data_IF_052877416076
#
_entry.id   IF_052877416076
#
_cell.length_a   1.000
_cell.length_b   1.000
_cell.length_c   1.000
_cell.angle_alpha   90.00
_cell.angle_beta   90.00
_cell.angle_gamma   90.00
#
_symmetry.space_group_name_H-M   'P 1'
#
loop_
_entity.id
_entity.type
_entity.pdbx_description
1 polymer ?
#
# COMPACT_ATOMS: atom_id res chain seq x y z
N UNK A 1 42.95 16.48 -60.78
CA UNK A 1 42.08 15.07 -59.86
C UNK A 1 42.38 14.63 -58.30
N UNK A 2 43.75 15.77 -57.57
CA UNK A 2 44.08 15.86 -56.19
C UNK A 2 43.10 16.74 -55.62
N UNK A 3 42.71 17.96 -56.19
CA UNK A 3 41.04 18.67 -55.83
C UNK A 3 40.14 17.79 -55.47
N UNK A 4 39.67 17.64 -56.23
CA UNK A 4 38.44 16.78 -56.21
C UNK A 4 38.23 15.91 -55.12
N UNK A 5 38.95 15.12 -55.07
CA UNK A 5 39.65 13.53 -53.61
C UNK A 5 38.96 14.79 -52.45
N UNK A 6 39.90 15.74 -52.37
CA UNK A 6 40.00 16.45 -51.09
C UNK A 6 38.58 17.40 -50.44
N UNK A 7 38.05 17.94 -51.37
CA UNK A 7 36.64 18.20 -51.49
C UNK A 7 36.25 17.13 -50.91
N UNK A 8 35.54 16.29 -51.86
CA UNK A 8 34.33 14.99 -51.26
C UNK A 8 34.53 14.20 -49.92
N UNK A 9 36.06 14.30 -49.52
CA UNK A 9 36.04 13.72 -48.18
C UNK A 9 36.19 14.91 -47.29
N UNK A 10 36.67 16.09 -47.05
CA UNK A 10 35.82 17.70 -46.84
C UNK A 10 34.15 17.54 -46.46
N UNK A 11 33.28 16.82 -47.44
CA UNK A 11 32.08 17.20 -47.37
C UNK A 11 31.09 15.93 -46.43
N UNK A 12 32.22 14.93 -46.70
CA UNK A 12 31.23 13.73 -45.94
C UNK A 12 31.57 13.76 -44.07
N UNK A 13 32.91 14.47 -44.14
CA UNK A 13 33.17 14.68 -42.50
C UNK A 13 32.04 15.80 -41.93
N UNK A 14 31.41 16.59 -42.99
CA UNK A 14 30.45 18.26 -42.40
C UNK A 14 29.49 17.08 -42.30
N UNK A 15 28.58 16.08 -43.22
CA UNK A 15 27.64 15.54 -42.54
C UNK A 15 27.56 14.61 -41.87
N UNK A 16 28.40 13.76 -41.43
CA UNK A 16 28.54 12.95 -40.55
C UNK A 16 28.27 14.10 -38.42
N UNK A 17 28.85 14.77 -38.63
CA UNK A 17 28.55 15.76 -37.35
C UNK A 17 27.34 16.16 -36.80
N UNK A 18 26.47 16.19 -38.08
CA UNK A 18 25.62 16.39 -37.50
C UNK A 18 24.04 15.55 -37.34
N UNK A 19 24.40 14.20 -36.88
CA UNK A 19 23.69 13.30 -36.92
C UNK A 19 24.06 12.78 -35.77
N UNK A 20 24.95 13.57 -34.40
CA UNK A 20 25.01 13.00 -33.07
C UNK A 20 23.68 13.66 -32.35
N UNK A 21 22.51 12.55 -32.46
CA UNK A 21 21.65 12.92 -31.37
C UNK A 21 22.25 12.40 -30.11
N UNK A 22 22.05 13.94 -29.24
CA UNK A 22 22.96 13.26 -27.48
C UNK A 22 21.15 13.01 -26.87
N UNK A 23 21.94 11.87 -26.48
CA UNK A 23 20.59 10.73 -25.66
C UNK A 23 20.52 12.03 -24.29
N UNK A 24 18.96 12.33 -24.30
CA UNK A 24 18.80 13.28 -23.45
C UNK A 24 19.14 12.73 -21.90
N UNK A 25 19.28 13.72 -20.76
CA UNK A 25 19.44 13.08 -19.55
C UNK A 25 19.14 11.94 -19.21
N UNK A 26 20.27 11.04 -18.87
CA UNK A 26 20.49 9.74 -18.22
C UNK A 26 19.80 9.69 -16.93
N UNK A 27 19.92 11.15 -16.52
CA UNK A 27 19.15 11.46 -14.48
C UNK A 27 17.88 11.41 -14.69
N UNK A 28 17.02 10.59 -13.76
CA UNK A 28 15.54 10.83 -13.64
C UNK A 28 15.47 12.02 -13.25
N UNK A 29 14.46 13.04 -13.35
CA UNK A 29 14.64 14.42 -13.31
C UNK A 29 14.38 14.78 -11.59
N UNK A 30 14.22 13.69 -10.92
CA UNK A 30 13.99 13.70 -9.21
C UNK A 30 14.31 12.52 -8.64
N UNK A 31 14.93 12.53 -7.20
CA UNK A 31 14.55 11.18 -6.46
C UNK A 31 13.58 10.30 -6.39
N UNK A 32 13.12 8.99 -6.70
CA UNK A 32 12.30 8.17 -6.16
C UNK A 32 10.94 8.61 -5.02
N UNK A 33 10.31 8.78 -5.43
CA UNK A 33 9.29 9.08 -4.16
C UNK A 33 9.20 8.05 -3.33
N UNK A 34 8.82 7.83 -1.91
CA UNK A 34 8.67 7.01 -0.92
C UNK A 34 7.54 5.55 -1.61
N UNK A 35 8.39 4.58 -1.73
CA UNK A 35 8.02 3.66 -2.48
C UNK A 35 6.71 2.22 -2.13
N UNK A 36 7.12 2.55 -0.23
CA UNK A 36 6.79 1.87 0.48
C UNK A 36 5.23 2.08 1.18
N UNK A 37 4.17 1.08 0.94
CA UNK A 37 2.45 1.46 1.54
C UNK A 37 3.60 0.94 2.87
N UNK A 38 2.19 1.55 3.84
CA UNK A 38 2.31 1.72 5.33
C UNK A 38 1.62 0.34 5.79
N UNK A 39 1.48 -0.83 6.53
CA UNK A 39 1.10 -1.62 7.01
C UNK A 39 -0.68 -1.74 6.87
N UNK A 40 -0.94 -0.50 7.69
CA UNK A 40 -2.35 -0.11 7.53
C UNK A 40 -3.18 -0.02 5.50
N UNK A 41 -2.34 0.44 4.93
CA UNK A 41 -2.51 0.46 3.56
C UNK A 41 -2.38 -0.78 3.22
N UNK A 42 -1.38 -1.86 3.30
CA UNK A 42 -1.70 -3.22 2.99
C UNK A 42 -2.70 -4.30 3.68
N UNK A 43 -2.51 -4.07 4.53
CA UNK A 43 -3.89 -4.90 5.60
C UNK A 43 -4.91 -3.81 6.21
N UNK A 44 -5.71 -2.89 5.68
CA UNK A 44 -6.80 -2.21 6.34
C UNK A 44 -7.50 -3.39 6.89
N UNK A 45 -7.29 -3.82 8.31
CA UNK A 45 -7.92 -4.31 9.40
C UNK A 45 -8.45 -2.82 10.27
N UNK A 46 -9.65 -2.89 10.94
CA UNK A 46 -9.85 -2.03 12.03
C UNK A 46 -9.68 -2.64 13.14
N UNK A 47 -9.23 -2.12 14.01
CA UNK A 47 -9.43 -2.57 15.72
C UNK A 47 -10.69 -3.00 15.93
N UNK A 48 -11.39 -3.56 17.13
CA UNK A 48 -12.62 -4.34 17.28
C UNK A 48 -12.41 -2.80 18.75
N UNK A 49 -12.68 -1.75 18.70
CA UNK A 49 -12.44 -0.93 19.26
C UNK A 49 -14.09 -0.14 19.23
N UNK A 50 -14.24 0.58 20.35
CA UNK A 50 -15.65 1.40 20.02
C UNK A 50 -15.68 2.56 19.01
N UNK A 51 -14.37 3.55 19.03
CA UNK A 51 -13.96 4.20 17.89
C UNK A 51 -13.85 3.52 16.29
N UNK A 52 -13.91 2.23 16.25
CA UNK A 52 -13.30 1.67 14.84
C UNK A 52 -14.98 1.61 14.18
N UNK A 53 -15.21 2.09 12.70
CA UNK A 53 -16.14 2.63 12.20
C UNK A 53 -16.99 0.68 11.88
N UNK A 54 -18.02 0.39 12.08
CA UNK A 54 -18.90 -0.41 12.25
C UNK A 54 -19.36 -1.30 13.78
N UNK A 55 -18.36 -0.89 14.47
CA UNK A 55 -17.93 -1.37 15.86
C UNK A 55 -18.86 -0.20 16.91
N UNK A 56 -19.29 -1.51 17.72
CA UNK A 56 -19.61 -0.63 19.04
C UNK A 56 -19.58 -1.35 20.62
N UNK A 57 -19.13 -0.91 21.65
CA UNK A 57 -18.82 -2.06 22.11
C UNK A 57 -19.84 -1.70 23.47
N UNK A 58 -20.35 -2.01 24.17
CA UNK A 58 -21.80 -2.38 24.99
C UNK A 58 -20.66 -2.63 26.70
N UNK A 59 -21.58 -1.95 27.82
CA UNK A 59 -21.30 -1.51 29.14
C UNK A 59 -20.93 -2.99 29.61
N UNK A 60 -21.56 -4.24 29.47
CA UNK A 60 -21.37 -5.84 29.29
C UNK A 60 -20.08 -5.81 29.00
N UNK A 61 -19.19 -5.68 28.11
CA UNK A 61 -18.18 -6.35 27.51
C UNK A 61 -18.53 -6.79 26.10
N UNK A 62 -19.56 -7.07 25.59
CA UNK A 62 -20.03 -7.47 24.11
C UNK A 62 -19.70 -6.61 22.84
N UNK A 63 -19.20 -6.92 22.17
CA UNK A 63 -18.87 -6.04 20.63
C UNK A 63 -19.56 -6.50 19.70
N UNK A 64 -20.09 -5.71 19.20
CA UNK A 64 -21.13 -5.65 18.04
C UNK A 64 -20.37 -5.00 16.88
N UNK A 65 -20.20 -6.04 15.89
CA UNK A 65 -19.92 -5.91 14.16
C UNK A 65 -21.27 -5.62 13.35
N UNK A 66 -21.65 -4.58 12.96
CA UNK A 66 -22.69 -4.19 11.96
C UNK A 66 -22.21 -3.86 10.94
N UNK A 67 -20.95 -4.02 10.34
CA UNK A 67 -20.72 -4.16 8.43
C UNK A 67 -20.08 -4.59 8.63
N UNK A 68 -19.36 -4.74 7.16
CA UNK A 68 -18.76 -6.16 6.45
C UNK A 68 -17.31 -5.10 6.37
N UNK A 69 -16.26 -6.10 6.66
CA UNK A 69 -15.28 -6.15 6.77
C UNK A 69 -14.19 -6.60 7.49
N UNK A 70 -12.60 -6.38 7.92
CA UNK A 70 -11.58 -7.27 7.80
C UNK A 70 -11.50 -6.67 9.30
N UNK A 71 -11.19 -7.44 10.89
CA UNK A 71 -11.22 -6.65 11.89
C UNK A 71 -10.01 -7.37 12.86
N UNK A 72 -9.43 -6.83 13.71
CA UNK A 72 -8.55 -7.80 14.28
C UNK A 72 -8.84 -6.71 16.42
N UNK A 73 -8.13 -7.92 17.14
CA UNK A 73 -8.25 -7.99 18.40
C UNK A 73 -6.87 -6.95 18.78
N UNK A 74 -6.97 -6.12 19.77
CA UNK A 74 -5.99 -5.35 20.44
C UNK A 74 -5.82 -5.81 21.30
N UNK A 75 -6.36 -7.03 22.00
CA UNK A 75 -6.39 -7.13 23.56
C UNK A 75 -6.72 -8.44 24.05
N UNK A 76 -6.76 -9.18 25.17
CA UNK A 76 -7.55 -10.18 25.60
C UNK A 76 -9.20 -9.87 25.54
N UNK A 77 -10.04 -10.63 25.42
CA UNK A 77 -11.08 -10.60 25.67
C UNK A 77 -11.85 -11.19 26.73
N UNK A 78 -12.18 -10.98 28.23
CA UNK A 78 -12.90 -11.74 29.04
C UNK A 78 -14.72 -11.92 29.03
N UNK A 79 -15.42 -12.80 29.14
CA UNK A 79 -16.78 -12.59 28.64
C UNK A 79 -17.22 -13.48 30.09
N UNK A 80 -18.08 -12.84 30.64
CA UNK A 80 -18.62 -13.19 32.13
C UNK A 80 -19.64 -14.13 32.14
N UNK A 81 -20.52 -13.88 30.81
CA UNK A 81 -21.59 -14.47 29.88
C UNK A 81 -22.08 -14.08 29.13
N UNK A 82 -22.61 -15.24 27.66
CA UNK A 82 -23.40 -14.44 26.55
C UNK A 82 -22.21 -14.46 25.82
N UNK A 83 -22.62 -13.47 24.59
CA UNK A 83 -21.48 -13.63 23.18
C UNK A 83 -20.63 -12.33 23.54
N UNK A 84 -19.22 -12.46 23.97
CA UNK A 84 -18.07 -11.75 23.65
C UNK A 84 -18.41 -10.93 22.17
N UNK A 85 -18.22 -11.34 21.37
CA UNK A 85 -18.74 -10.86 19.96
C UNK A 85 -19.95 -10.97 19.30
N UNK A 86 -20.46 -10.02 19.06
CA UNK A 86 -21.67 -10.62 18.07
C UNK A 86 -21.51 -10.05 16.15
N UNK A 87 -21.80 -10.44 15.23
CA UNK A 87 -21.77 -10.24 13.57
C UNK A 87 -23.25 -10.19 13.46
N UNK A 88 -23.06 -8.85 13.30
CA UNK A 88 -24.62 -8.32 12.59
C UNK A 88 -24.44 -8.05 11.07
N UNK A 89 -23.29 -8.36 10.65
CA UNK A 89 -23.50 -8.24 8.55
C UNK A 89 -22.26 -9.66 8.43
N UNK A 90 -22.29 -9.90 7.02
CA UNK A 90 -21.78 -10.69 5.69
C UNK A 90 -20.51 -10.42 5.57
N UNK A 91 -19.52 -11.01 5.84
CA UNK A 91 -18.19 -10.73 4.74
C UNK A 91 -17.39 -9.75 6.14
N UNK A 92 -17.79 -10.48 7.20
CA UNK A 92 -16.78 -10.40 8.10
C UNK A 92 -15.53 -11.12 8.63
N UNK A 93 -14.45 -11.09 8.54
CA UNK A 93 -13.36 -11.19 8.97
C UNK A 93 -12.96 -10.68 10.31
N UNK A 94 -12.62 -11.90 11.44
CA UNK A 94 -11.95 -11.45 12.82
C UNK A 94 -10.60 -12.11 12.86
N UNK A 95 -9.40 -11.46 12.88
CA UNK A 95 -7.81 -11.74 13.29
C UNK A 95 -8.11 -11.60 14.98
N UNK A 96 -7.48 -12.90 15.46
CA UNK A 96 -7.25 -12.52 16.59
C UNK A 96 -5.70 -11.79 17.25
N UNK A 97 -5.04 -12.06 15.94
CA UNK A 97 -3.93 -11.56 16.43
C UNK A 97 -2.27 -11.76 17.96
N UNK A 98 -3.34 -12.73 18.20
CA UNK A 98 -2.05 -13.44 19.40
C UNK A 98 -3.33 -13.44 20.47
N UNK A 99 -4.03 -12.39 20.75
CA UNK A 99 -5.38 -12.47 21.58
C UNK A 99 -6.07 -13.08 21.89
N UNK A 100 -6.68 -13.80 22.91
CA UNK A 100 -7.81 -14.72 23.22
C UNK A 100 -8.93 -14.11 24.05
N UNK A 101 -10.18 -15.43 23.18
CA UNK A 101 -11.44 -14.86 23.88
C UNK A 101 -11.67 -16.16 24.56
N UNK A 102 -12.23 -15.48 26.30
CA UNK A 102 -12.04 -16.71 26.89
C UNK A 102 -13.34 -16.41 28.04
N UNK A 103 -14.33 -16.99 28.33
CA UNK A 103 -14.89 -16.93 29.57
C UNK A 103 -14.52 -17.64 31.15
N UNK A 104 -14.87 -16.90 32.07
CA UNK A 104 -14.73 -16.78 33.64
C UNK A 104 -15.70 -17.48 34.49
#
# INVERSE_FOLDING_TARGET
MKIAKQITTLVSAVCITTYVQAQGSLTPPGAPAPTMKTLQQIEPRLPLLDSSLGVSVYPSGTIIISQSGSYYLTENLTVSSGNGITINASGVTVDLRGFTIRST
#
